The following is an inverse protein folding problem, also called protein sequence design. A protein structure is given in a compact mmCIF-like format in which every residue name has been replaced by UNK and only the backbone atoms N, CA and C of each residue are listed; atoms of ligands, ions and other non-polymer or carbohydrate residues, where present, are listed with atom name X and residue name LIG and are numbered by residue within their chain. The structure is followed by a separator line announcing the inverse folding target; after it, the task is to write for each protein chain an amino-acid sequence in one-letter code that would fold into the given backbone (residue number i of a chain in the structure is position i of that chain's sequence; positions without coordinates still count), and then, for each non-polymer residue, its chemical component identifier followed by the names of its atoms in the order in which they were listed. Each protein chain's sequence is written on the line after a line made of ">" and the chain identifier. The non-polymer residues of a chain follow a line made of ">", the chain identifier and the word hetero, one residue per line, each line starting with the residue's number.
data_IF_016866640842
#
_entry.id   IF_016866640842
#
_cell.length_a   1.000
_cell.length_b   1.000
_cell.length_c   1.000
_cell.angle_alpha   90.00
_cell.angle_beta   90.00
_cell.angle_gamma   90.00
#
_symmetry.space_group_name_H-M   'P 1'
#
loop_
_entity.id
_entity.type
_entity.pdbx_description
1 polymer ?
#
# COMPACT_ATOMS: atom_id res chain seq x y z
N UNK A 1 10.72 -8.11 10.83
CA UNK A 1 10.14 -8.76 10.49
C UNK A 1 8.80 -9.18 10.92
N UNK A 2 7.65 -8.62 11.02
CA UNK A 2 6.33 -8.78 11.33
C UNK A 2 5.28 -9.96 11.32
N UNK A 3 4.44 -9.74 12.07
CA UNK A 3 3.55 -11.11 12.02
C UNK A 3 1.64 -10.57 10.81
N UNK A 4 0.98 -11.42 10.70
CA UNK A 4 -0.16 -10.69 10.44
C UNK A 4 -1.08 -11.98 10.35
N UNK A 5 -2.31 -11.32 10.49
CA UNK A 5 -3.49 -12.67 10.84
C UNK A 5 -4.28 -11.93 9.22
N UNK A 6 -4.41 -12.91 8.71
CA UNK A 6 -5.98 -12.76 7.71
C UNK A 6 -6.67 -13.39 7.87
N UNK A 7 -8.07 -13.07 8.01
CA UNK A 7 -9.57 -13.79 7.80
C UNK A 7 -9.89 -14.04 6.28
N UNK A 8 -9.86 -15.21 5.67
CA UNK A 8 -9.88 -15.39 4.34
C UNK A 8 -11.48 -16.24 4.15
N UNK A 9 -12.05 -16.42 5.00
CA UNK A 9 -13.93 -17.31 4.64
C UNK A 9 -14.15 -16.81 3.76
N UNK A 10 -13.93 -15.82 2.75
CA UNK A 10 -14.59 -15.55 1.19
C UNK A 10 -14.09 -15.91 0.42
N UNK A 11 -13.05 -15.66 0.34
CA UNK A 11 -12.18 -15.38 -0.60
C UNK A 11 -10.68 -16.03 -0.76
N UNK A 12 -10.52 -17.32 0.42
CA UNK A 12 -9.45 -18.22 0.68
C UNK A 12 -8.47 -19.01 -0.53
N UNK A 13 -9.46 -19.07 -1.26
CA UNK A 13 -9.13 -20.40 -2.55
C UNK A 13 -8.17 -18.99 -3.69
N UNK A 14 -8.71 -18.01 -4.27
CA UNK A 14 -8.45 -17.07 -4.41
C UNK A 14 -7.08 -16.65 -4.39
N UNK A 15 -7.01 -16.12 -3.04
CA UNK A 15 -6.17 -15.62 -2.50
C UNK A 15 -4.84 -16.61 -2.75
N UNK A 16 -5.58 -17.64 -1.93
CA UNK A 16 -4.08 -18.61 -1.19
C UNK A 16 -3.56 -19.29 -2.48
N UNK A 17 -4.54 -19.58 -3.71
CA UNK A 17 -4.09 -21.01 -4.61
C UNK A 17 -3.11 -19.31 -5.57
N UNK A 18 -3.78 -17.97 -5.63
CA UNK A 18 -3.44 -16.87 -6.32
C UNK A 18 -2.22 -16.27 -5.85
N UNK A 19 -1.65 -16.75 -4.82
CA UNK A 19 -0.41 -15.41 -4.43
C UNK A 19 -0.74 -14.62 -3.94
N UNK A 20 -1.31 -14.01 -3.47
CA UNK A 20 -1.97 -12.89 -3.15
C UNK A 20 -2.64 -12.27 -1.81
N UNK A 21 -2.86 -11.49 -1.18
CA UNK A 21 -3.46 -10.37 -0.59
C UNK A 21 -4.19 -9.57 -1.19
N UNK A 22 -6.21 -9.02 -0.98
CA UNK A 22 -6.29 -7.95 -1.89
C UNK A 22 -7.40 -7.36 -0.76
N UNK A 23 -7.42 -5.78 -0.44
CA UNK A 23 -8.73 -5.58 0.81
C UNK A 23 -8.87 -4.10 -0.58
N UNK A 24 -10.29 -3.57 -0.67
CA UNK A 24 -11.07 -2.56 -0.95
C UNK A 24 -9.89 -1.25 0.08
N UNK A 25 -10.11 -0.09 -0.87
CA UNK A 25 -9.12 0.73 0.25
C UNK A 25 -10.20 1.14 1.26
N UNK A 26 -11.39 1.04 1.19
CA UNK A 26 -12.40 1.73 2.01
C UNK A 26 -13.27 1.06 2.17
N UNK A 27 -14.37 0.72 3.04
CA UNK A 27 -15.64 0.26 3.04
C UNK A 27 -16.22 0.93 1.82
N UNK A 28 -17.74 0.14 1.86
CA UNK A 28 -19.14 0.30 0.71
C UNK A 28 -19.53 1.71 0.77
N UNK A 29 -19.57 2.26 2.60
CA UNK A 29 -20.29 3.36 2.42
C UNK A 29 -18.48 4.52 2.53
N UNK A 30 -17.53 4.61 2.50
CA UNK A 30 -16.80 5.15 2.02
C UNK A 30 -15.99 5.80 3.30
N UNK A 31 -16.44 4.90 4.45
CA UNK A 31 -15.25 5.24 5.67
C UNK A 31 -14.28 4.32 5.74
N UNK A 32 -13.16 4.75 6.38
CA UNK A 32 -12.03 3.68 6.46
C UNK A 32 -12.25 2.94 7.21
N UNK A 33 -11.41 1.48 6.93
CA UNK A 33 -11.43 0.36 7.90
C UNK A 33 -10.10 0.11 8.33
N UNK A 34 -9.70 0.15 9.93
CA UNK A 34 -8.54 0.03 10.12
C UNK A 34 -7.74 -1.42 9.45
N UNK A 35 -8.95 -2.37 9.11
CA UNK A 35 -7.95 -3.81 8.50
C UNK A 35 -7.68 -3.77 7.57
N UNK A 36 -8.14 -2.40 6.45
CA UNK A 36 -7.95 -2.69 4.98
C UNK A 36 -6.39 -1.92 5.36
N UNK A 37 -6.22 -0.89 6.33
CA UNK A 37 -5.84 -0.29 6.49
C UNK A 37 -4.05 -0.28 6.82
N UNK A 38 -4.34 -1.33 7.23
CA UNK A 38 -3.20 -2.74 7.82
C UNK A 38 -2.34 -2.96 5.98
N UNK A 39 -3.54 -3.34 5.40
CA UNK A 39 -2.49 -3.47 4.28
C UNK A 39 -1.08 -2.73 3.64
N UNK A 40 -1.13 -1.57 3.91
CA UNK A 40 0.10 -0.60 4.09
C UNK A 40 1.07 -0.73 4.67
N UNK A 41 0.96 -1.33 5.69
CA UNK A 41 2.07 -1.45 6.36
C UNK A 41 3.02 -3.08 6.10
N UNK A 42 1.89 -3.64 5.08
CA UNK A 42 2.79 -5.01 5.23
C UNK A 42 3.91 -4.85 4.25
N UNK A 43 4.85 -5.64 4.53
CA UNK A 43 6.42 -5.43 4.05
C UNK A 43 7.12 -6.61 3.43
N UNK A 44 8.08 -7.00 2.58
CA UNK A 44 8.59 -8.54 2.05
C UNK A 44 9.45 -8.99 3.62
N UNK A 45 8.84 -10.39 3.72
CA UNK A 45 9.59 -10.90 4.58
C UNK A 45 8.65 -10.84 5.92
N UNK A 46 7.13 -10.33 6.23
CA UNK A 46 6.41 -10.67 6.83
C UNK A 46 5.89 -11.70 6.87
N UNK A 47 5.33 -12.33 7.74
CA UNK A 47 4.67 -13.53 8.22
C UNK A 47 2.84 -13.42 7.98
N UNK A 48 2.29 -14.03 7.26
CA UNK A 48 0.94 -14.26 7.17
C UNK A 48 0.12 -15.31 7.86
N UNK A 49 -0.70 -15.33 8.91
CA UNK A 49 -1.11 -16.68 9.23
C UNK A 49 -2.58 -16.39 8.75
N UNK A 50 -2.99 -17.27 7.81
CA UNK A 50 -4.50 -17.60 7.15
C UNK A 50 -5.47 -18.27 7.66
N UNK A 51 -6.17 -17.59 7.88
CA UNK A 51 -7.47 -18.46 8.40
C UNK A 51 -8.72 -18.42 8.14
N UNK A 52 -9.43 -19.29 7.59
CA UNK A 52 -10.39 -19.54 7.24
C UNK A 52 -11.59 -20.52 8.18
N UNK A 53 -12.50 -20.45 8.20
CA UNK A 53 -13.77 -21.39 8.87
C UNK A 53 -12.84 -22.14 10.29
N UNK A 54 -12.61 -21.16 11.02
CA UNK A 54 -12.28 -21.34 12.17
C UNK A 54 -10.50 -22.42 12.24
N UNK A 55 -10.10 -21.78 11.26
CA UNK A 55 -8.90 -22.75 11.44
C UNK A 55 -7.96 -21.63 10.70
N UNK A 56 -6.39 -22.20 11.39
CA UNK A 56 -5.30 -21.57 10.43
C UNK A 56 -4.97 -22.59 9.17
N UNK A 57 -5.13 -22.41 8.05
CA UNK A 57 -5.20 -23.28 7.13
C UNK A 57 -3.61 -23.20 6.28
N UNK A 58 -2.80 -21.96 6.21
CA UNK A 58 -1.51 -21.64 5.45
C UNK A 58 -0.74 -20.45 6.43
N UNK A 59 0.51 -20.70 6.23
CA UNK A 59 1.10 -19.45 6.42
C UNK A 59 1.88 -18.76 5.17
N UNK A 60 1.69 -17.65 4.99
CA UNK A 60 2.59 -16.72 3.81
C UNK A 60 3.59 -16.28 4.09
N UNK A 61 4.32 -15.81 3.52
CA UNK A 61 5.57 -15.28 3.25
C UNK A 61 5.31 -13.78 2.14
N UNK A 62 5.58 -12.53 2.83
CA UNK A 62 4.74 -11.62 1.94
C UNK A 62 6.52 -11.32 1.24
N UNK A 63 5.93 -11.18 -0.24
CA UNK A 63 6.89 -11.10 -1.09
C UNK A 63 7.16 -9.67 -1.61
N UNK A 64 5.86 -8.60 -1.05
CA UNK A 64 5.76 -7.22 -1.96
C UNK A 64 6.23 -6.35 -1.03
N UNK A 65 5.78 -5.04 -0.87
CA UNK A 65 5.06 -4.00 -0.54
C UNK A 65 4.10 -4.38 -0.98
N UNK A 66 3.00 -3.30 -0.25
CA UNK A 66 1.75 -3.09 -0.30
C UNK A 66 1.70 -2.45 -1.51
N UNK A 67 0.77 -2.11 -2.87
CA UNK A 67 0.46 -1.20 -3.87
C UNK A 67 -1.01 -1.03 -4.27
N UNK A 68 -1.57 -0.30 -4.91
CA UNK A 68 -2.81 -0.31 -5.57
C UNK A 68 -2.79 -1.54 -6.62
N UNK A 69 -4.08 -2.17 -6.75
CA UNK A 69 -4.40 -2.81 -7.55
C UNK A 69 -5.89 -2.48 -7.96
N UNK A 70 -6.03 -2.71 -9.50
CA UNK A 70 -8.17 -3.36 -9.17
C UNK A 70 -8.35 -4.21 -8.64
N UNK A 71 -9.46 -4.51 -8.83
CA UNK A 71 -9.77 -6.01 -8.06
C UNK A 71 -9.87 -7.25 -8.75
N UNK A 72 -9.22 -7.84 -8.39
CA UNK A 72 -8.71 -9.24 -9.68
C UNK A 72 -9.73 -10.16 -10.05
N UNK A 73 -9.96 -10.11 -11.39
CA UNK A 73 -10.98 -10.95 -12.29
C UNK A 73 -11.90 -12.02 -11.60
N UNK A 74 -11.10 -12.81 -10.80
CA UNK A 74 -11.12 -14.43 -10.27
C UNK A 74 -12.01 -13.90 -9.38
N UNK A 75 -12.29 -12.67 -8.69
CA UNK A 75 -13.52 -12.17 -7.40
C UNK A 75 -14.61 -12.39 -8.03
N UNK A 76 -15.48 -12.25 -9.20
CA UNK A 76 -16.36 -12.29 -9.95
C UNK A 76 -17.41 -11.90 -8.90
N UNK A 77 -17.94 -13.34 -8.54
CA UNK A 77 -19.47 -13.04 -7.73
C UNK A 77 -19.15 -12.86 -5.76
N UNK A 78 -17.76 -13.00 -5.80
CA UNK A 78 -17.47 -13.03 -4.20
C UNK A 78 -17.07 -11.56 -3.64
N UNK A 79 -17.19 -10.80 -4.77
CA UNK A 79 -16.73 -8.82 -3.94
C UNK A 79 -17.77 -8.18 -4.81
N UNK A 80 -18.85 -8.01 -5.21
CA UNK A 80 -19.97 -7.32 -5.70
C UNK A 80 -19.66 -6.18 -5.27
N UNK A 81 -19.91 -5.75 -3.91
CA UNK A 81 -20.19 -4.66 -2.53
C UNK A 81 -18.32 -4.11 -2.89
N UNK A 82 -17.83 -4.63 -3.23
CA UNK A 82 -16.12 -4.03 -3.74
C UNK A 82 -15.44 -3.16 -4.50
N UNK A 83 -14.94 -2.12 -3.76
CA UNK A 83 -14.34 -0.79 -4.79
C UNK A 83 -13.54 -1.40 -6.14
N UNK A 84 -13.67 -0.71 -7.63
CA UNK A 84 -12.84 -0.99 -8.21
C UNK A 84 -11.66 -0.98 -7.84
N UNK A 85 -10.72 -0.47 -7.09
CA UNK A 85 -9.39 -0.16 -6.72
C UNK A 85 -9.39 -0.87 -5.24
N UNK A 86 -8.35 -1.71 -4.89
CA UNK A 86 -8.06 -1.58 -3.72
C UNK A 86 -6.51 -2.21 -3.60
N UNK A 87 -5.78 -2.45 -1.74
CA UNK A 87 -4.55 -2.41 -1.83
C UNK A 87 -4.70 -4.36 -1.87
N UNK A 88 -3.48 -4.57 -2.43
CA UNK A 88 -2.42 -5.58 -2.81
C UNK A 88 -1.58 -6.37 -2.49
N UNK A 89 -0.97 -7.10 -2.27
CA UNK A 89 0.11 -7.52 -1.40
C UNK A 89 0.85 -9.13 -2.27
N UNK A 90 1.43 -9.16 -2.62
CA UNK A 90 2.04 -10.51 -3.45
C UNK A 90 2.69 -11.40 -2.02
N UNK A 91 1.97 -12.36 -1.64
CA UNK A 91 2.39 -13.57 -0.86
C UNK A 91 2.71 -14.81 -1.28
N UNK A 92 3.89 -15.91 -0.80
CA UNK A 92 4.07 -17.05 -1.06
C UNK A 92 3.51 -17.92 -0.04
N UNK A 93 2.32 -18.34 -0.13
CA UNK A 93 1.53 -18.93 0.70
C UNK A 93 1.88 -20.44 0.53
N UNK A 94 1.81 -21.37 1.92
CA UNK A 94 2.65 -22.70 2.50
C UNK A 94 1.32 -23.24 2.81
N UNK A 95 0.35 -24.06 1.87
CA UNK A 95 -0.98 -24.88 2.95
C UNK A 95 0.18 -25.58 4.01
N UNK A 96 -0.75 -25.64 5.00
CA UNK A 96 -0.11 -26.36 6.61
C UNK A 96 -0.97 -28.16 6.22
N UNK A 97 0.26 -29.07 7.23
CA UNK A 97 -0.82 -29.81 7.43
C UNK A 97 -1.13 -29.82 8.87
N UNK A 98 -0.66 -29.69 9.78
CA UNK A 98 -0.85 -29.44 10.60
C UNK A 98 -1.91 -28.11 10.94
N UNK A 99 -3.53 -28.30 10.41
CA UNK A 99 -4.28 -27.01 10.61
C UNK A 99 -4.45 -27.05 12.22
N UNK A 100 -4.54 -26.04 12.70
CA UNK A 100 -5.05 -25.86 14.39
C UNK A 100 -6.09 -24.91 14.50
N UNK A 101 -6.97 -24.94 15.04
CA UNK A 101 -8.07 -24.17 15.44
C UNK A 101 -7.73 -23.50 16.73
N UNK A 102 -7.53 -21.88 16.81
CA UNK A 102 -6.76 -21.20 17.87
C UNK A 102 -7.86 -21.24 18.72
N UNK A 103 -9.20 -21.46 18.80
CA UNK A 103 -10.43 -21.25 19.62
C UNK A 103 -9.66 -22.72 20.76
N UNK A 104 -9.39 -23.72 20.43
CA UNK A 104 -9.18 -24.90 21.10
C UNK A 104 -8.29 -24.69 21.93
N UNK A 105 -7.08 -23.41 22.05
CA UNK A 105 -6.05 -23.07 22.61
C UNK A 105 -5.63 -21.81 23.04
N UNK A 106 -7.18 -21.25 23.71
CA UNK A 106 -7.47 -19.96 23.37
C UNK A 106 -6.79 -19.49 25.21
N UNK A 107 -6.68 -20.53 26.12
CA UNK A 107 -6.30 -20.31 27.23
C UNK A 107 -4.52 -19.96 27.73
N UNK A 108 -3.90 -20.45 26.09
CA UNK A 108 -2.95 -19.74 26.59
C UNK A 108 -2.59 -18.65 25.08
N UNK A 109 -3.48 -18.54 24.08
CA UNK A 109 -3.40 -17.39 23.40
C UNK A 109 -3.80 -16.14 23.70
N UNK A 110 -4.89 -16.79 24.64
CA UNK A 110 -5.35 -14.40 25.37
C UNK A 110 -5.08 -14.29 26.00
N UNK A 111 -4.22 -14.70 27.05
CA UNK A 111 -2.83 -13.40 27.89
C UNK A 111 -2.33 -12.22 26.89
N UNK A 112 -1.66 -12.94 25.67
CA UNK A 112 -1.04 -12.61 24.40
C UNK A 112 -1.69 -11.47 23.46
N UNK A 113 -3.13 -11.09 23.43
CA UNK A 113 -4.28 -10.82 22.79
C UNK A 113 -3.99 -9.63 22.99
N UNK A 114 -4.06 -8.86 21.57
CA UNK A 114 -3.61 -7.18 21.94
C UNK A 114 -5.35 -6.09 21.90
N UNK A 115 -4.81 -5.46 22.76
CA UNK A 115 -6.49 -4.93 23.26
C UNK A 115 -7.18 -3.94 22.25
N UNK A 116 -6.70 -3.90 21.67
CA UNK A 116 -7.24 -3.64 20.40
C UNK A 116 -6.89 -4.04 18.90
N UNK A 117 -7.51 -4.02 18.09
CA UNK A 117 -7.74 -4.78 16.31
C UNK A 117 -7.48 -6.27 16.66
N UNK A 118 -7.60 -7.05 17.72
CA UNK A 118 -7.56 -8.55 18.03
C UNK A 118 -8.10 -9.66 17.02
N UNK A 119 -7.30 -10.33 16.45
CA UNK A 119 -7.92 -11.31 15.79
C UNK A 119 -9.41 -12.22 15.98
N UNK A 120 -8.95 -12.68 17.35
CA UNK A 120 -9.84 -13.41 18.24
C UNK A 120 -10.34 -12.03 19.60
N UNK A 121 -11.67 -12.65 20.13
CA UNK A 121 -12.39 -12.21 21.17
C UNK A 121 -11.53 -13.28 21.92
N UNK A 122 -11.90 -13.08 23.54
CA UNK A 122 -11.18 -13.56 24.62
C UNK A 122 -12.07 -14.53 24.80
N UNK A 123 -12.71 -15.13 24.28
CA UNK A 123 -13.58 -16.70 24.16
C UNK A 123 -13.01 -17.56 22.55
N UNK A 124 -12.37 -16.73 22.13
CA UNK A 124 -11.51 -17.64 20.87
C UNK A 124 -12.28 -17.35 20.08
N UNK A 125 -12.92 -16.86 19.45
CA UNK A 125 -14.44 -16.71 18.42
C UNK A 125 -13.57 -15.82 17.51
N UNK A 126 -12.87 -15.92 16.12
CA UNK A 126 -12.93 -14.79 15.06
C UNK A 126 -13.91 -13.65 15.03
N UNK A 127 -13.20 -12.46 14.48
CA UNK A 127 -14.07 -11.68 14.46
C UNK A 127 -14.35 -11.49 12.66
N UNK A 128 -15.69 -11.26 11.89
CA UNK A 128 -15.81 -11.23 10.90
C UNK A 128 -15.84 -9.96 10.57
N UNK A 129 -15.63 -9.21 11.29
CA UNK A 129 -14.88 -7.53 10.62
C UNK A 129 -13.64 -7.46 10.28
N UNK A 130 -12.79 -8.09 10.93
CA UNK A 130 -11.22 -8.50 10.60
C UNK A 130 -10.83 -8.98 9.41
N UNK A 131 -10.56 -7.95 8.50
CA UNK A 131 -9.47 -8.71 7.27
C UNK A 131 -7.96 -8.72 7.64
N UNK A 132 -7.42 -7.92 7.70
CA UNK A 132 -5.97 -8.08 7.95
C UNK A 132 -5.89 -7.28 9.56
N UNK A 133 -5.03 -7.83 10.70
CA UNK A 133 -4.34 -7.44 11.52
C UNK A 133 -2.84 -7.56 11.45
N UNK A 134 -2.08 -6.81 12.27
CA UNK A 134 -0.82 -6.84 12.76
C UNK A 134 -0.81 -8.08 14.28
N UNK A 135 -0.08 -8.89 14.58
CA UNK A 135 -0.04 -9.43 15.60
C UNK A 135 1.10 -9.60 16.35
N UNK A 136 1.06 -9.10 18.22
CA UNK A 136 1.96 -9.38 19.45
C UNK A 136 3.29 -10.47 18.70
N UNK A 137 4.59 -9.77 18.62
CA UNK A 137 5.18 -10.71 18.87
C UNK A 137 5.14 -12.21 19.39
N UNK A 138 5.03 -12.49 21.27
CA UNK A 138 4.66 -12.97 21.50
C UNK A 138 3.08 -14.14 20.68
N UNK A 139 2.29 -13.46 20.91
CA UNK A 139 1.08 -14.15 20.73
C UNK A 139 1.32 -15.08 19.06
N UNK A 140 2.39 -14.55 18.25
CA UNK A 140 2.84 -15.30 17.16
C UNK A 140 3.55 -16.42 17.41
N UNK A 141 4.71 -16.12 18.31
CA UNK A 141 5.34 -16.97 18.79
C UNK A 141 4.45 -18.33 19.68
N UNK A 142 3.60 -18.20 20.36
CA UNK A 142 2.75 -19.30 20.68
C UNK A 142 1.94 -20.33 19.87
N UNK A 143 1.38 -19.40 18.49
CA UNK A 143 0.98 -19.69 17.34
C UNK A 143 1.83 -20.57 16.57
N UNK A 144 2.96 -20.07 16.57
CA UNK A 144 4.46 -20.86 15.66
C UNK A 144 4.30 -22.25 16.30
N UNK A 145 4.35 -22.27 17.59
CA UNK A 145 4.80 -23.45 18.16
C UNK A 145 3.46 -24.39 18.23
N UNK A 146 2.11 -23.90 17.93
CA UNK A 146 1.05 -24.50 18.04
C UNK A 146 0.93 -25.46 16.45
N UNK A 147 1.63 -24.54 15.66
CA UNK A 147 1.40 -25.29 14.45
C UNK A 147 2.99 -26.14 14.46
N UNK A 148 3.67 -25.71 14.99
CA UNK A 148 4.91 -26.89 14.89
C UNK A 148 5.81 -26.45 14.06
N UNK A 149 6.79 -27.43 13.33
CA UNK A 149 8.13 -27.62 12.83
C UNK A 149 8.00 -26.81 11.49
N UNK A 150 6.40 -27.10 10.86
CA UNK A 150 6.47 -26.39 9.25
C UNK A 150 6.57 -24.65 9.19
N UNK A 151 6.59 -24.12 10.35
CA UNK A 151 6.62 -22.75 10.43
C UNK A 151 7.95 -22.43 10.41
N UNK A 152 8.78 -23.17 10.61
CA UNK A 152 10.75 -22.83 10.92
C UNK A 152 11.13 -22.37 9.45
N UNK A 153 11.16 -23.51 8.67
CA UNK A 153 11.41 -22.87 7.01
C UNK A 153 10.79 -22.01 6.67
N UNK A 154 9.55 -21.32 6.88
CA UNK A 154 9.13 -20.03 6.39
C UNK A 154 9.42 -18.64 7.12
N UNK A 155 9.79 -19.18 7.99
CA UNK A 155 10.48 -18.06 8.89
C UNK A 155 12.06 -17.82 8.44
N UNK A 156 12.83 -18.82 8.38
CA UNK A 156 13.98 -18.56 7.88
C UNK A 156 14.07 -17.96 6.15
N UNK A 157 12.94 -18.53 5.62
CA UNK A 157 13.06 -18.27 3.71
C UNK A 157 12.62 -16.43 3.60
N UNK A 158 11.81 -15.96 5.05
CA UNK A 158 10.93 -14.61 5.22
C UNK A 158 12.43 -13.76 5.43
N UNK A 159 13.51 -14.28 5.71
CA UNK A 159 14.94 -13.34 6.22
C UNK A 159 15.28 -13.13 4.78
N UNK A 160 15.24 -13.65 3.96
CA UNK A 160 15.87 -13.70 2.52
C UNK A 160 15.22 -13.13 1.44
N UNK A 161 13.95 -12.99 1.43
CA UNK A 161 13.15 -12.32 0.65
C UNK A 161 13.23 -10.62 -0.10
N UNK A 162 13.68 -11.24 -1.63
CA UNK A 162 14.06 -9.49 -2.46
C UNK A 162 12.77 -9.39 -2.34
N UNK A 163 12.36 -7.89 -2.97
CA UNK A 163 11.08 -7.54 -2.46
C UNK A 163 10.77 -7.81 -4.07
N UNK A 164 9.78 -8.11 -5.04
CA UNK A 164 9.40 -8.44 -6.25
C UNK A 164 8.74 -7.01 -6.77
N UNK A 165 9.30 -6.67 -7.81
CA UNK A 165 8.76 -5.02 -8.23
C UNK A 165 7.38 -5.45 -9.14
N UNK A 166 6.26 -4.38 -8.80
CA UNK A 166 4.91 -4.58 -9.24
C UNK A 166 3.97 -3.86 -10.49
N UNK A 167 4.01 -4.30 -11.05
CA UNK A 167 3.70 -3.45 -12.64
C UNK A 167 1.57 -3.06 -13.13
N UNK A 168 0.90 -3.47 -11.64
CA UNK A 168 -0.46 -3.36 -12.08
C UNK A 168 -1.54 -2.22 -12.35
N UNK A 169 -0.13 -1.08 -11.61
CA UNK A 169 -0.80 -0.06 -11.68
C UNK A 169 -0.25 0.81 -13.21
N UNK A 170 0.80 0.21 -13.81
CA UNK A 170 1.30 0.66 -15.28
C UNK A 170 -0.34 0.38 -15.97
N UNK A 171 -0.47 -1.12 -16.30
CA UNK A 171 -1.39 -1.69 -16.64
C UNK A 171 -2.70 -0.97 -16.46
N UNK A 172 -3.36 -0.57 -15.33
CA UNK A 172 -4.52 0.21 -15.29
C UNK A 172 -4.46 1.41 -15.81
N UNK A 173 -3.54 2.42 -15.23
CA UNK A 173 -2.97 3.86 -16.15
C UNK A 173 -3.17 3.59 -17.26
N UNK A 174 -2.67 2.98 -18.12
CA UNK A 174 -3.06 2.43 -19.81
C UNK A 174 -3.74 1.97 -19.93
N UNK A 175 -4.95 1.92 -19.60
CA UNK A 175 -6.73 1.42 -19.88
C UNK A 175 -6.91 3.05 -19.48
N UNK A 176 -7.15 3.32 -18.26
CA UNK A 176 -7.72 4.88 -18.14
C UNK A 176 -7.21 5.83 -19.20
N UNK A 177 -6.04 5.63 -19.31
CA UNK A 177 -5.49 6.50 -20.86
C UNK A 177 -5.94 6.31 -21.99
N UNK A 178 -6.56 4.84 -22.51
CA UNK A 178 -7.55 4.63 -23.50
C UNK A 178 -9.21 4.45 -23.70
N UNK A 179 -9.39 4.83 -22.52
CA UNK A 179 -10.61 5.39 -22.12
C UNK A 179 -10.98 6.86 -22.34
N UNK A 180 -9.68 7.48 -21.77
CA UNK A 180 -9.49 9.05 -22.20
C UNK A 180 -9.27 9.04 -23.76
N UNK A 181 -8.67 8.08 -24.32
CA UNK A 181 -8.43 8.47 -26.20
C UNK A 181 -9.94 8.39 -26.67
N UNK A 182 -10.34 7.38 -26.01
CA UNK A 182 -11.60 7.09 -26.64
C UNK A 182 -12.86 8.07 -26.61
N UNK A 183 -12.89 8.52 -25.32
CA UNK A 183 -14.27 10.09 -25.13
C UNK A 183 -14.49 10.95 -26.19
N UNK A 184 -15.68 11.06 -27.00
CA UNK A 184 -15.47 11.83 -27.51
C UNK A 184 -15.97 13.33 -27.06
N UNK A 185 -16.43 13.65 -25.14
CA UNK A 185 -16.47 14.99 -24.92
C UNK A 185 -15.03 15.48 -24.99
N UNK A 186 -14.01 14.55 -24.71
CA UNK A 186 -12.71 15.57 -24.57
C UNK A 186 -12.28 16.43 -25.77
N UNK A 187 -12.05 17.52 -25.60
CA UNK A 187 -11.06 17.80 -27.10
C UNK A 187 -9.86 17.51 -27.04
N UNK A 188 -9.68 17.05 -28.62
CA UNK A 188 -8.18 16.54 -28.97
C UNK A 188 -6.91 17.46 -28.53
N UNK A 189 -6.88 18.41 -28.27
CA UNK A 189 -5.79 19.10 -27.72
C UNK A 189 -6.25 18.91 -25.82
N UNK A 190 -6.99 19.10 -25.47
CA UNK A 190 -7.29 18.86 -23.96
C UNK A 190 -6.88 17.11 -23.65
N UNK A 191 -7.59 16.02 -24.81
CA UNK A 191 -6.92 14.67 -24.64
C UNK A 191 -5.66 14.29 -24.47
N UNK A 192 -4.76 15.60 -25.53
CA UNK A 192 -3.10 15.15 -25.73
C UNK A 192 -2.57 16.04 -24.19
N UNK A 193 -3.18 17.00 -23.87
CA UNK A 193 -2.20 17.70 -22.55
C UNK A 193 -2.64 15.99 -21.31
N UNK A 194 -3.76 16.11 -21.10
CA UNK A 194 -4.10 15.00 -20.14
C UNK A 194 -2.87 13.71 -20.20
N UNK A 195 -2.73 13.33 -21.53
CA UNK A 195 -2.15 12.42 -21.87
C UNK A 195 -0.61 11.93 -21.31
N UNK A 196 -0.33 13.52 -21.85
CA UNK A 196 1.13 14.03 -21.41
C UNK A 196 1.27 14.42 -20.29
N UNK A 197 0.79 14.69 -19.54
CA UNK A 197 0.58 15.17 -18.08
C UNK A 197 0.84 13.26 -17.24
N UNK A 198 0.25 12.52 -18.01
CA UNK A 198 0.59 11.10 -17.09
C UNK A 198 2.40 10.89 -16.75
N UNK A 199 2.85 11.01 -17.90
CA UNK A 199 4.76 10.80 -17.59
C UNK A 199 4.80 12.11 -17.41
N UNK A 200 4.22 13.09 -16.73
CA UNK A 200 5.15 14.19 -16.22
C UNK A 200 5.74 15.52 -17.66
N UNK A 201 4.71 15.12 -18.52
CA UNK A 201 4.93 16.34 -19.82
C UNK A 201 3.98 17.02 -19.72
N UNK A 202 4.53 17.78 -21.30
CA UNK A 202 3.56 19.06 -21.68
C UNK A 202 3.31 19.82 -20.40
N UNK A 203 2.04 20.61 -20.82
CA UNK A 203 1.31 21.62 -19.76
C UNK A 203 1.24 21.08 -18.43
N UNK A 204 1.25 20.30 -18.20
CA UNK A 204 0.81 19.81 -16.60
C UNK A 204 2.40 20.30 -16.26
N UNK A 205 3.55 20.01 -16.61
CA UNK A 205 4.82 20.27 -16.18
C UNK A 205 5.21 21.71 -16.06
N UNK A 206 4.60 22.24 -17.25
CA UNK A 206 4.88 23.62 -17.59
C UNK A 206 4.06 24.84 -16.39
N UNK A 207 2.77 23.99 -15.70
CA UNK A 207 2.20 24.58 -14.58
C UNK A 207 2.84 24.29 -13.26
N UNK A 208 3.60 22.84 -12.95
CA UNK A 208 4.15 22.63 -12.20
C UNK A 208 5.50 23.55 -11.55
N UNK A 209 5.76 23.78 -12.85
CA UNK A 209 7.67 24.60 -13.23
C UNK A 209 7.22 26.11 -13.03
N UNK A 210 6.10 26.52 -12.63
CA UNK A 210 5.53 28.41 -12.02
C UNK A 210 5.12 27.70 -10.78
N UNK A 211 5.19 27.12 -9.79
CA UNK A 211 5.12 27.05 -8.55
C UNK A 211 6.37 26.44 -8.29
N UNK A 212 7.25 25.60 -8.22
CA UNK A 212 8.23 24.52 -8.03
C UNK A 212 9.21 24.98 -9.01
N UNK A 213 10.92 25.02 -8.46
CA UNK A 213 11.99 25.48 -9.34
C UNK A 213 12.97 24.61 -9.30
N UNK A 214 12.54 23.64 -8.12
CA UNK A 214 13.62 22.19 -8.01
C UNK A 214 13.11 21.21 -7.32
N UNK A 215 13.96 20.49 -7.05
CA UNK A 215 13.68 19.00 -6.55
C UNK A 215 13.66 19.28 -5.05
N UNK A 216 12.45 18.65 -4.06
CA UNK A 216 12.30 19.77 -2.54
C UNK A 216 13.39 18.54 -1.81
N UNK A 217 13.62 17.32 -2.33
CA UNK A 217 14.78 17.07 -1.37
C UNK A 217 15.80 17.31 -1.87
N UNK A 218 16.57 16.42 -3.23
CA UNK A 218 18.08 16.90 -3.77
C UNK A 218 18.33 18.51 -3.67
N UNK A 219 17.82 19.44 -3.70
CA UNK A 219 17.63 20.58 -4.47
C UNK A 219 18.66 21.06 -5.90
N UNK A 220 18.06 19.50 -6.70
CA UNK A 220 18.63 19.88 -7.90
C UNK A 220 17.52 20.72 -8.93
N UNK A 221 18.08 21.85 -9.40
CA UNK A 221 17.48 23.08 -10.17
C UNK A 221 17.49 22.88 -11.77
N UNK A 222 18.01 22.11 -12.46
CA UNK A 222 18.35 21.72 -13.77
C UNK A 222 16.94 20.64 -14.49
N UNK A 223 16.02 21.27 -15.21
CA UNK A 223 14.78 20.76 -15.76
C UNK A 223 14.98 19.45 -15.87
N UNK A 224 16.29 19.21 -17.00
CA UNK A 224 16.38 17.68 -17.83
C UNK A 224 16.51 16.74 -16.56
N UNK A 225 16.78 16.96 -15.32
CA UNK A 225 16.83 16.36 -13.98
C UNK A 225 15.79 15.92 -13.28
N UNK A 226 14.61 16.23 -13.58
CA UNK A 226 13.32 16.88 -12.67
C UNK A 226 12.37 16.15 -13.67
N UNK A 227 11.69 15.34 -12.68
CA UNK A 227 10.05 14.73 -13.08
C UNK A 227 8.99 15.99 -12.11
N UNK A 228 8.29 16.29 -13.43
CA UNK A 228 6.92 16.80 -12.48
C UNK A 228 6.10 15.45 -12.18
N UNK A 229 5.72 15.30 -10.76
CA UNK A 229 5.43 14.11 -10.09
C UNK A 229 4.14 14.78 -9.37
N UNK A 230 3.13 13.96 -9.77
CA UNK A 230 1.71 13.90 -9.01
C UNK A 230 1.59 13.85 -7.96
N UNK A 231 1.31 15.07 -7.16
CA UNK A 231 0.73 14.78 -5.58
C UNK A 231 -0.60 13.45 -5.22
N UNK A 232 -2.38 14.25 -6.17
CA UNK A 232 -2.40 12.89 -6.16
C UNK A 232 -2.62 12.13 -7.41
N UNK A 233 -2.43 10.84 -7.08
CA UNK A 233 -1.75 10.24 -8.61
C UNK A 233 -3.32 10.54 -9.65
N UNK A 234 -2.28 10.54 -10.94
CA UNK A 234 -3.13 10.68 -12.17
C UNK A 234 -4.64 9.63 -12.37
N UNK A 235 -4.35 8.85 -12.24
CA UNK A 235 -5.23 7.63 -12.10
C UNK A 235 -6.87 7.98 -11.13
N UNK A 236 -6.02 9.00 -9.96
CA UNK A 236 -7.18 8.98 -9.01
C UNK A 236 -7.58 10.97 -9.42
N UNK A 237 -7.31 11.36 -9.91
CA UNK A 237 -6.96 12.63 -10.46
C UNK A 237 -8.69 13.11 -11.58
N UNK A 238 -9.15 14.35 -11.28
CA UNK A 238 -9.76 14.30 -12.43
C UNK A 238 -8.85 15.45 -13.50
N UNK A 239 -9.78 15.54 -15.01
CA UNK A 239 -9.13 16.11 -15.78
C UNK A 239 -8.57 17.75 -15.64
N UNK A 240 -9.18 18.22 -14.90
CA UNK A 240 -8.78 19.80 -14.33
C UNK A 240 -7.41 19.28 -13.34
N UNK A 241 -7.50 18.02 -12.18
CA UNK A 241 -6.48 17.63 -11.45
C UNK A 241 -5.35 17.72 -12.17
N UNK A 242 -5.27 16.80 -13.24
CA UNK A 242 -4.22 16.17 -13.93
C UNK A 242 -3.83 17.25 -14.61
N UNK A 243 -4.29 18.12 -15.18
CA UNK A 243 -3.31 19.41 -15.65
C UNK A 243 -3.62 20.43 -14.28
N UNK A 244 -3.57 20.21 -13.27
CA UNK A 244 -3.22 21.46 -12.00
C UNK A 244 -1.93 21.74 -11.67
N UNK A 245 -1.47 22.90 -11.84
CA UNK A 245 0.06 22.48 -11.42
C UNK A 245 0.55 22.49 -9.67
N UNK A 246 -0.98 22.91 -9.16
CA UNK A 246 -0.60 22.71 -7.47
C UNK A 246 -0.82 21.17 -7.51
N UNK A 247 -0.94 20.72 -7.96
CA UNK A 247 -1.04 18.84 -7.86
C UNK A 247 0.08 18.01 -8.36
N UNK A 248 1.67 18.90 -8.28
CA UNK A 248 2.26 18.46 -8.33
C UNK A 248 3.69 18.97 -7.95
N UNK A 249 4.68 17.73 -8.03
CA UNK A 249 6.31 18.49 -7.51
C UNK A 249 7.19 18.45 -8.52
N UNK A 250 8.24 19.28 -8.20
CA UNK A 250 9.73 18.90 -8.93
C UNK A 250 10.13 17.94 -8.05
N UNK A 251 10.66 16.44 -8.91
CA UNK A 251 11.69 15.69 -8.13
C UNK A 251 12.39 15.12 -9.02
N UNK A 252 13.82 14.34 -8.67
CA UNK A 252 14.58 14.01 -9.30
C UNK A 252 14.31 12.83 -9.24
N UNK A 253 14.45 11.53 -10.49
CA UNK A 253 13.73 10.38 -10.72
C UNK A 253 13.26 9.55 -9.55
N UNK A 254 15.06 9.16 -8.55
CA UNK A 254 15.29 8.47 -7.44
C UNK A 254 13.90 8.83 -6.43
N UNK A 255 13.62 10.25 -5.69
CA UNK A 255 12.74 10.17 -5.29
C UNK A 255 11.48 10.90 -5.82
N UNK A 256 10.87 11.45 -6.89
CA UNK A 256 10.01 10.65 -7.65
C UNK A 256 9.43 9.15 -7.21
N UNK A 257 10.40 8.43 -7.53
CA UNK A 257 9.67 7.20 -7.14
C UNK A 257 9.38 6.86 -5.60
N UNK A 258 10.09 6.93 -4.74
CA UNK A 258 9.77 7.09 -3.38
C UNK A 258 8.58 7.64 -2.97
N UNK A 259 8.64 8.72 -3.77
CA UNK A 259 6.92 9.59 -3.28
C UNK A 259 5.99 8.98 -4.20
N UNK A 260 6.15 8.42 -5.45
CA UNK A 260 4.88 7.93 -6.10
C UNK A 260 4.63 6.54 -5.73
N UNK A 261 5.60 5.39 -5.12
CA UNK A 261 5.06 4.49 -4.38
C UNK A 261 4.87 4.51 -3.06
N UNK A 262 4.72 5.81 -2.49
CA UNK A 262 4.01 6.21 -1.24
C UNK A 262 5.68 6.07 0.28
N UNK A 263 6.58 5.48 -0.45
CA UNK A 263 7.78 5.24 0.71
C UNK A 263 8.30 7.13 1.69
N UNK A 264 7.58 7.86 0.97
CA UNK A 264 8.06 9.15 1.14
C UNK A 264 6.79 10.07 0.79
N UNK A 265 6.46 10.74 2.45
CA UNK A 265 5.67 11.82 1.92
C UNK A 265 5.95 13.13 2.57
N UNK A 266 5.08 14.00 2.57
CA UNK A 266 5.68 15.62 3.36
C UNK A 266 3.90 15.69 4.13
N UNK A 267 4.29 16.15 5.41
CA UNK A 267 3.47 17.11 6.16
C UNK A 267 3.22 18.57 5.11
N UNK A 268 2.05 18.95 5.59
CA UNK A 268 1.77 20.84 5.04
C UNK A 268 2.25 21.36 5.55
N UNK A 269 3.50 21.16 6.57
CA UNK A 269 4.35 22.30 7.13
C UNK A 269 6.07 21.86 6.39
N UNK A 270 5.90 20.94 5.43
CA UNK A 270 7.33 20.80 4.62
C UNK A 270 7.98 19.65 5.19
N UNK A 271 7.62 18.86 6.73
CA UNK A 271 8.44 18.40 7.56
C UNK A 271 8.19 16.82 6.14
N UNK A 272 9.56 16.08 6.01
CA UNK A 272 9.68 14.83 5.22
C UNK A 272 9.12 14.03 6.18
N UNK A 273 8.45 12.85 5.97
CA UNK A 273 7.53 11.62 6.05
C UNK A 273 8.23 10.50 5.49
N UNK A 274 8.84 9.31 6.26
CA UNK A 274 9.16 8.34 5.95
C UNK A 274 8.31 7.15 6.61
N UNK A 275 7.68 6.60 5.18
CA UNK A 275 6.89 4.94 5.53
C UNK A 275 7.83 4.18 6.22
N UNK A 276 6.76 3.68 7.44
CA UNK A 276 7.39 2.39 8.72
C UNK A 276 8.21 1.65 7.88
N UNK A 277 7.34 1.13 6.63
CA UNK A 277 7.74 -0.32 5.81
C UNK A 277 9.15 0.26 4.79
N UNK A 278 9.55 1.21 4.48
CA UNK A 278 10.90 1.81 4.19
C UNK A 278 11.90 1.39 4.16
N UNK A 279 12.79 0.49 3.70
CA UNK A 279 13.74 0.15 3.69
C UNK A 279 14.54 1.17 4.00
N UNK A 280 14.96 1.75 4.82
CA UNK A 280 16.18 2.73 5.57
C UNK A 280 17.52 2.86 4.90
N UNK A 281 18.13 1.81 5.02
CA UNK A 281 19.51 1.55 3.87
C UNK A 281 19.63 1.80 2.26
N UNK A 282 18.38 1.57 1.95
CA UNK A 282 17.99 2.06 0.15
C UNK A 282 18.03 3.40 0.28
N UNK A 283 16.92 4.37 1.54
CA UNK A 283 16.86 5.45 1.09
C UNK A 283 18.02 6.71 1.55
N UNK A 284 18.82 6.26 2.17
CA UNK A 284 20.02 6.62 2.66
C UNK A 284 20.86 6.62 0.93
N UNK A 285 21.09 5.79 1.07
CA UNK A 285 21.88 5.41 -0.64
C UNK A 285 21.21 6.74 -1.96
N UNK A 286 20.20 6.66 -1.11
CA UNK A 286 19.06 7.13 -3.02
C UNK A 286 19.40 8.60 -2.30
N UNK A 287 19.81 9.08 -1.25
CA UNK A 287 19.98 10.33 -0.65
C UNK A 287 19.17 11.51 -0.03
N UNK A 288 18.39 10.12 0.44
CA UNK A 288 17.62 10.44 1.76
C UNK A 288 18.28 10.88 2.98
N UNK A 289 18.48 11.90 4.02
CA UNK A 289 18.73 12.04 5.66
C UNK A 289 17.29 11.44 6.52
N UNK A 290 17.83 10.20 6.93
CA UNK A 290 16.91 9.67 7.37
C UNK A 290 16.94 9.60 9.12
N UNK A 291 18.11 10.72 9.42
CA UNK A 291 18.99 10.43 10.74
C UNK A 291 18.42 11.72 10.77
N UNK A 292 18.13 13.09 10.40
CA UNK A 292 17.64 14.54 10.47
C UNK A 292 16.77 14.28 10.56
N UNK A 293 15.82 15.44 11.36
CA UNK A 293 14.29 16.15 10.42
C UNK A 293 14.98 16.66 8.96
N UNK A 294 14.18 16.70 8.17
CA UNK A 294 14.37 17.21 6.88
C UNK A 294 12.97 18.25 6.75
N UNK A 295 13.16 19.13 6.11
CA UNK A 295 11.93 20.33 5.80
C UNK A 295 12.52 20.66 4.62
N UNK A 296 11.34 20.75 3.66
CA UNK A 296 11.27 21.26 2.48
C UNK A 296 10.76 22.30 1.97
N UNK A 297 10.52 23.54 3.11
CA UNK A 297 9.91 24.63 2.70
C UNK A 297 8.11 24.71 2.86
N UNK A 298 7.33 25.38 3.05
CA UNK A 298 6.05 25.71 3.16
C UNK A 298 5.94 25.25 1.32
N UNK A 299 4.67 24.82 1.29
CA UNK A 299 3.62 24.60 0.05
C UNK A 299 2.40 25.21 0.55
N UNK A 300 2.05 25.42 -0.68
CA UNK A 300 0.75 26.40 -0.75
C UNK A 300 -0.62 25.73 -0.63
N UNK A 301 -1.61 26.25 -0.33
CA UNK A 301 -2.94 25.87 -0.11
C UNK A 301 -3.56 24.59 -1.04
N UNK A 302 -2.92 24.74 -1.80
CA UNK A 302 -3.49 24.00 -3.35
C UNK A 302 -2.78 22.84 -3.25
N UNK A 303 -1.45 23.19 -2.84
CA UNK A 303 -0.42 21.40 -2.37
C UNK A 303 -1.05 20.50 -1.39
N UNK A 304 -1.27 21.88 -0.11
CA UNK A 304 -1.42 21.14 1.08
C UNK A 304 -2.87 19.95 0.68
N UNK A 305 -3.96 20.23 0.01
CA UNK A 305 -4.83 19.40 -0.31
C UNK A 305 -4.75 18.34 -1.21
N UNK A 306 -3.58 18.72 -1.94
CA UNK A 306 -3.29 16.93 -2.48
C UNK A 306 -2.06 16.32 -1.52
N UNK A 307 -1.25 16.94 -0.84
CA UNK A 307 -0.32 16.32 -0.24
C UNK A 307 -1.46 15.29 0.97
N UNK A 308 -2.39 16.01 1.63
CA UNK A 308 -3.33 15.78 2.14
C UNK A 308 -4.27 13.59 1.65
N UNK A 309 -4.19 14.11 0.44
CA UNK A 309 -4.77 12.79 -0.14
C UNK A 309 -3.50 11.60 -0.48
N UNK A 310 -2.40 12.36 -0.70
CA UNK A 310 -1.26 11.42 -0.71
C UNK A 310 -1.44 10.30 0.89
N UNK A 311 -1.03 11.56 1.43
CA UNK A 311 -0.68 10.72 3.43
C UNK A 311 -2.13 9.89 3.33
N UNK A 312 -2.85 10.01 2.93
CA UNK A 312 -4.38 9.02 3.38
C UNK A 312 -4.58 7.86 2.10
N UNK A 313 -4.23 8.19 0.67
CA UNK A 313 -4.54 7.18 -0.06
C UNK A 313 -3.38 6.58 -0.89
N UNK A 314 -2.18 7.26 -0.32
CA UNK A 314 -0.96 6.41 -1.38
C UNK A 314 0.50 6.02 -0.09
N UNK A 315 0.58 7.00 0.58
CA UNK A 315 1.75 7.03 1.37
C UNK A 315 1.32 5.14 2.70
N UNK A 316 2.71 5.25 2.68
CA UNK A 316 2.49 3.00 3.05
C UNK A 316 2.73 3.27 4.76
N UNK A 317 1.81 4.03 5.56
CA UNK A 317 1.62 4.09 6.89
C UNK A 317 -0.15 3.89 6.91
N UNK A 318 -0.42 3.13 7.99
CA UNK A 318 -1.85 2.62 8.66
C UNK A 318 -2.34 4.30 9.28
N UNK A 319 -3.42 4.22 9.55
CA UNK A 319 -3.79 5.38 9.85
C UNK A 319 -4.67 4.89 11.71
N UNK A 320 -4.37 3.62 11.72
CA UNK A 320 -4.69 3.42 13.13
C UNK A 320 -4.47 4.13 13.80
N UNK A 321 -5.47 4.28 15.00
CA UNK A 321 -4.91 5.47 16.36
C UNK A 321 -5.97 4.35 17.56
#
# INVERSE_FOLDING_TARGET
>A
MRYWWVNQNQTYDQEVDGGYLWSPKRNSNGAKNPFYESMREVAPGDLIFSFKKTKILAVGVAESYCWESPKPIEFETAGHNWEKIGWKVKVKFTKLANTIRPKNHIEILAPYLPEKYSPLQPNGNGLQSVYLTELPVQFSEVLMNLIGEEVAPLAVSAQTVKPVPTDDIDFWELRLEQDIISDPTVPETERQAIIRARVGQGLFRERVSKIETRCRITGVENPIHLVASHCKPWRDSTNEERLNGENGLLLTPSIDHLFDRGFISFENNGKLIISPVAHRPSLQRMGIDIENVYNVGGFSDGQKRFLDFHRNAVFLESLRK
#
